data_IF_076068714359
#
_entry.id   IF_076068714359
#
_cell.length_a   1.000
_cell.length_b   1.000
_cell.length_c   1.000
_cell.angle_alpha   90.00
_cell.angle_beta   90.00
_cell.angle_gamma   90.00
#
_symmetry.space_group_name_H-M   'P 1'
#
loop_
_entity.id
_entity.type
_entity.pdbx_description
1 polymer ?
#
# COMPACT_ATOMS: atom_id res chain seq x y z
N UNK A 1 16.29 4.31 -1.44
CA UNK A 1 13.94 5.00 -1.29
C UNK A 1 13.25 3.74 -0.86
N UNK A 2 12.74 4.06 0.05
CA UNK A 2 11.94 3.33 0.74
C UNK A 2 10.09 3.61 0.50
N UNK A 3 9.66 2.41 -0.26
CA UNK A 3 8.30 2.59 -0.66
C UNK A 3 7.25 1.89 0.45
N UNK A 4 6.16 2.22 0.67
CA UNK A 4 4.86 1.63 1.57
C UNK A 4 4.16 1.66 0.35
N UNK A 5 3.79 0.18 0.43
CA UNK A 5 2.45 -0.18 -0.66
C UNK A 5 1.32 -0.74 0.16
N UNK A 6 0.40 0.27 -0.01
CA UNK A 6 -1.14 -0.31 0.63
C UNK A 6 -1.48 -1.44 -0.09
N UNK A 7 -1.89 -2.59 0.25
CA UNK A 7 -2.53 -3.93 -0.19
C UNK A 7 -4.45 -3.68 0.47
N UNK A 8 -5.20 -4.23 -0.12
CA UNK A 8 -6.35 -4.41 -0.07
C UNK A 8 -7.18 -5.75 -0.58
N UNK A 9 -6.00 -6.37 -1.23
CA UNK A 9 -6.43 -7.56 -1.83
C UNK A 9 -7.00 -7.10 -3.71
N UNK A 10 -7.41 -5.62 -3.49
CA UNK A 10 -8.30 -5.32 -5.14
C UNK A 10 -7.46 -5.31 -5.83
N UNK A 11 -7.59 -5.34 -7.11
CA UNK A 11 -7.08 -4.78 -8.58
C UNK A 11 -6.06 -3.69 -8.49
N UNK A 12 -6.71 -2.62 -8.13
CA UNK A 12 -5.94 -1.19 -8.03
C UNK A 12 -5.11 -1.61 -6.83
N UNK A 13 -5.01 -1.79 -5.69
CA UNK A 13 -3.67 -2.14 -4.86
C UNK A 13 -2.78 -3.13 -5.68
N UNK A 14 -3.21 -4.45 -6.14
CA UNK A 14 -2.04 -4.98 -7.34
C UNK A 14 -1.46 -4.05 -7.98
N UNK A 15 -2.26 -2.88 -8.54
CA UNK A 15 -1.63 -1.94 -9.88
C UNK A 15 -0.66 -1.02 -9.35
N UNK A 16 -1.13 -1.02 -7.78
CA UNK A 16 -0.23 0.11 -6.84
C UNK A 16 1.41 -0.76 -6.73
N UNK A 17 1.20 -2.24 -6.47
CA UNK A 17 2.50 -2.53 -6.61
C UNK A 17 3.28 -3.07 -7.32
N UNK A 18 2.89 -3.27 -8.69
CA UNK A 18 3.27 -3.33 -10.31
C UNK A 18 3.77 -1.71 -10.37
N UNK A 19 3.48 -0.51 -10.04
CA UNK A 19 3.93 0.68 -10.33
C UNK A 19 5.03 0.71 -9.26
N UNK A 20 5.37 0.40 -7.62
CA UNK A 20 6.16 0.21 -7.44
C UNK A 20 7.43 -0.87 -7.58
N UNK A 21 7.22 -1.87 -8.37
CA UNK A 21 8.50 -2.60 -8.83
C UNK A 21 8.90 -1.83 -10.23
N UNK A 22 7.78 -1.31 -11.57
CA UNK A 22 8.61 -0.65 -12.23
C UNK A 22 9.73 0.27 -11.67
N UNK A 23 9.01 1.13 -10.16
CA UNK A 23 10.00 2.33 -9.80
C UNK A 23 11.41 1.70 -9.25
N UNK A 24 11.44 0.49 -8.40
CA UNK A 24 12.18 -0.11 -7.58
C UNK A 24 14.14 0.16 -8.24
N UNK A 25 14.54 0.32 -7.63
CA UNK A 25 16.24 0.25 -8.03
C UNK A 25 16.59 -0.39 -6.76
N UNK A 26 18.18 -1.10 -7.41
CA UNK A 26 19.17 -1.70 -6.58
C UNK A 26 19.59 -0.69 -5.28
N UNK A 27 19.22 -1.14 -4.20
CA UNK A 27 19.46 -0.37 -2.76
C UNK A 27 17.94 0.34 -2.53
N UNK A 28 16.64 0.01 -3.08
CA UNK A 28 15.80 0.32 -2.49
C UNK A 28 15.12 -0.43 -1.43
N UNK A 29 13.73 -0.69 -0.62
CA UNK A 29 13.76 -0.96 -0.02
C UNK A 29 12.01 -0.97 0.23
N UNK A 30 11.21 -2.21 -0.16
CA UNK A 30 9.65 -2.05 -0.33
C UNK A 30 9.19 -2.37 0.95
N UNK A 31 8.12 -1.66 1.36
CA UNK A 31 7.54 -2.36 2.18
C UNK A 31 6.11 -2.31 2.18
N UNK A 32 5.09 -3.74 2.55
CA UNK A 32 4.00 -3.94 2.00
C UNK A 32 3.00 -4.22 3.01
N UNK A 33 2.34 -3.12 2.92
CA UNK A 33 1.42 -2.96 4.35
C UNK A 33 -0.55 -3.49 4.24
N UNK A 34 -0.55 -4.02 4.91
CA UNK A 34 -2.28 -4.21 4.95
C UNK A 34 -2.87 -3.91 6.31
N UNK A 35 -3.87 -3.47 6.55
CA UNK A 35 -4.21 -2.53 7.75
C UNK A 35 -5.55 -3.25 7.28
N UNK A 36 -5.51 -4.09 8.66
CA UNK A 36 -6.89 -5.22 8.75
C UNK A 36 -8.05 -4.45 9.81
N UNK A 37 -9.38 -3.78 9.82
CA UNK A 37 -9.75 -3.52 11.19
C UNK A 37 -9.91 -4.10 11.86
N UNK A 38 -10.27 -4.25 13.33
CA UNK A 38 -10.29 -5.00 14.81
C UNK A 38 -11.22 -6.17 14.83
N UNK A 39 -12.90 -6.36 13.85
CA UNK A 39 -13.25 -7.00 13.59
C UNK A 39 -12.96 -8.04 12.80
N UNK A 40 -11.89 -7.47 11.49
CA UNK A 40 -11.43 -8.45 10.55
C UNK A 40 -10.36 -9.82 10.27
N UNK A 41 -10.70 -11.11 10.16
CA UNK A 41 -9.64 -11.69 10.32
C UNK A 41 -8.72 -11.56 10.17
N UNK A 42 -7.63 -11.86 10.47
CA UNK A 42 -5.88 -11.43 10.16
C UNK A 42 -5.31 -12.18 8.83
N UNK A 43 -5.92 -13.72 8.76
CA UNK A 43 -5.60 -14.75 8.23
C UNK A 43 -5.36 -14.48 6.64
N UNK A 44 -6.99 -13.55 6.17
CA UNK A 44 -6.57 -12.77 5.07
C UNK A 44 -5.61 -12.05 4.81
N UNK A 45 -5.11 -11.00 5.97
CA UNK A 45 -3.76 -10.33 5.48
C UNK A 45 -2.95 -11.11 5.40
N UNK A 46 -2.26 -11.66 6.23
CA UNK A 46 -1.56 -13.11 6.15
C UNK A 46 -1.40 -13.29 4.79
N UNK A 47 -2.24 -14.35 4.44
CA UNK A 47 -2.38 -14.54 2.64
C UNK A 47 -2.00 -13.54 1.60
N UNK A 48 -2.97 -12.30 1.94
CA UNK A 48 -2.48 -11.22 1.41
C UNK A 48 -0.64 -10.86 1.19
N UNK A 49 -0.22 -10.85 1.98
CA UNK A 49 1.40 -10.35 2.40
C UNK A 49 2.05 -11.49 2.07
N UNK A 50 1.89 -12.88 2.27
CA UNK A 50 2.36 -13.55 1.68
C UNK A 50 2.50 -13.85 0.51
N UNK A 51 1.24 -14.10 -0.35
CA UNK A 51 1.47 -13.82 -1.93
C UNK A 51 2.26 -12.47 -2.71
N UNK A 52 2.64 -11.41 -2.18
CA UNK A 52 2.82 -10.19 -2.22
C UNK A 52 4.82 -10.59 -2.24
N UNK A 53 4.84 -10.92 -1.05
CA UNK A 53 6.40 -11.51 -0.60
C UNK A 53 7.22 -12.33 -1.20
N UNK A 54 6.02 -13.28 -1.83
CA UNK A 54 6.64 -13.90 -3.29
C UNK A 54 6.52 -13.45 -4.55
N UNK A 55 5.68 -12.71 -5.05
CA UNK A 55 5.95 -12.13 -5.54
C UNK A 55 7.26 -10.95 -6.01
N UNK A 56 7.63 -10.36 -4.96
CA UNK A 56 8.92 -9.55 -4.51
C UNK A 56 10.28 -10.63 -4.82
N UNK A 57 10.12 -11.93 -4.22
CA UNK A 57 10.95 -12.80 -4.24
C UNK A 57 11.63 -13.51 -5.66
N UNK A 58 10.64 -13.79 -6.05
CA UNK A 58 10.66 -13.90 -7.25
C UNK A 58 11.06 -13.03 -8.65
N UNK A 59 11.32 -11.51 -8.08
CA UNK A 59 12.09 -10.49 -8.87
C UNK A 59 13.11 -10.03 -7.61
N UNK A 60 13.49 -10.70 -7.28
CA UNK A 60 14.98 -9.83 -6.19
C UNK A 60 14.42 -8.65 -5.84
N UNK A 61 13.43 -8.47 -5.05
CA UNK A 61 12.94 -7.18 -4.69
C UNK A 61 13.19 -7.52 -2.96
N UNK A 62 14.08 -6.58 -3.06
CA UNK A 62 13.90 -6.58 -1.03
C UNK A 62 12.95 -5.90 -0.24
N UNK A 63 12.02 -6.62 0.51
CA UNK A 63 10.46 -6.49 1.16
C UNK A 63 10.56 -6.61 2.65
N UNK A 64 10.19 -6.20 2.56
CA UNK A 64 9.42 -6.33 4.48
C UNK A 64 7.77 -5.92 4.62
N UNK A 65 7.36 -6.88 5.28
CA UNK A 65 6.05 -7.06 5.50
C UNK A 65 5.39 -6.52 6.65
N UNK A 66 3.83 -5.84 6.79
CA UNK A 66 3.26 -4.92 7.69
C UNK A 66 1.81 -5.41 8.10
N UNK A 67 1.72 -6.07 8.71
CA UNK A 67 0.30 -6.17 9.50
C UNK A 67 -0.33 -5.19 10.15
N UNK A 68 -0.74 -4.67 9.68
CA UNK A 68 -0.80 -3.09 11.25
C UNK A 68 -2.80 -3.42 11.26
N UNK A 69 -3.06 -3.12 12.42
CA UNK A 69 -4.71 -3.24 13.04
C UNK A 69 -4.67 -1.70 13.27
N UNK A 70 -6.10 -0.91 12.43
CA UNK A 70 -6.38 -0.36 12.72
C UNK A 70 -7.76 0.20 12.28
N UNK A 71 -8.65 0.98 13.36
CA UNK A 71 -10.29 1.12 12.80
C UNK A 71 -10.15 2.16 11.54
N UNK A 72 -9.26 2.92 11.43
CA UNK A 72 -9.00 4.35 10.40
C UNK A 72 -7.71 3.64 9.38
N UNK A 73 -8.09 3.08 7.94
CA UNK A 73 -6.74 3.16 7.05
C UNK A 73 -5.60 4.00 6.98
N UNK A 74 -6.19 5.49 6.60
CA UNK A 74 -5.71 6.73 6.87
C UNK A 74 -4.67 6.84 7.71
N UNK A 75 -5.42 6.88 9.34
CA UNK A 75 -4.46 6.53 10.53
C UNK A 75 -3.72 5.45 10.48
N UNK A 76 -3.57 4.13 9.88
CA UNK A 76 -2.69 3.07 9.71
C UNK A 76 -1.38 3.54 8.89
N UNK A 77 -1.92 4.31 7.82
CA UNK A 77 -0.70 4.35 7.34
C UNK A 77 -0.13 5.21 7.81
N UNK A 78 -0.33 6.42 7.82
CA UNK A 78 0.38 7.68 8.64
C UNK A 78 1.38 6.71 9.93
N UNK A 79 0.98 6.01 10.94
CA UNK A 79 1.25 5.29 11.71
C UNK A 79 2.66 4.59 10.88
N UNK A 80 2.61 3.82 9.71
CA UNK A 80 3.25 3.09 8.79
C UNK A 80 4.47 3.69 8.59
N UNK A 81 4.20 5.12 7.91
CA UNK A 81 4.85 6.23 7.63
C UNK A 81 5.77 6.49 8.39
N UNK A 82 5.45 6.98 9.59
CA UNK A 82 6.26 6.98 10.63
C UNK A 82 6.86 5.94 11.18
N UNK A 83 6.69 4.67 11.48
CA UNK A 83 7.78 3.80 11.98
C UNK A 83 8.69 3.15 11.33
N UNK A 84 8.32 3.51 9.89
CA UNK A 84 9.53 2.74 8.77
C UNK A 84 10.09 3.95 8.40
N UNK A 85 9.53 4.78 8.49
CA UNK A 85 10.19 6.20 8.03
C UNK A 85 9.82 6.05 5.84
N UNK A 86 8.84 5.89 5.69
CA UNK A 86 8.59 5.74 4.06
C UNK A 86 9.05 7.36 3.44
N UNK A 87 9.63 7.10 2.18
CA UNK A 87 10.29 7.91 1.78
C UNK A 87 8.64 8.43 0.60
N UNK A 88 7.68 7.43 0.11
CA UNK A 88 7.15 6.91 -1.11
C UNK A 88 5.61 6.11 -0.66
N UNK A 89 5.05 6.73 -0.50
CA UNK A 89 3.31 5.78 -0.18
C UNK A 89 2.54 5.73 -1.62
N UNK A 90 2.47 4.37 -2.15
CA UNK A 90 2.08 3.98 -3.44
C UNK A 90 0.55 3.61 -2.89
N UNK A 91 -0.33 3.85 -3.56
CA UNK A 91 -1.67 3.63 -3.01
C UNK A 91 -2.64 3.10 -4.56
N UNK A 92 -3.34 2.07 -5.10
CA UNK A 92 -4.41 2.05 -5.58
C UNK A 92 -5.47 3.08 -5.57
N UNK A 93 -5.91 3.34 -6.82
CA UNK A 93 -7.47 3.74 -6.82
C UNK A 93 -8.41 2.60 -6.11
N UNK A 94 -9.92 3.07 -6.08
CA UNK A 94 -10.68 1.79 -6.12
C UNK A 94 -11.90 2.26 -7.23
N UNK A 95 -12.32 1.23 -7.91
CA UNK A 95 -13.08 1.13 -8.56
C UNK A 95 -13.64 1.78 -9.82
N UNK A 96 -13.06 2.04 -10.83
CA UNK A 96 -14.07 2.70 -12.15
C UNK A 96 -15.28 2.70 -12.56
N UNK A 97 -16.26 2.20 -11.58
CA UNK A 97 -17.83 1.90 -12.01
C UNK A 97 -18.58 3.52 -11.59
N UNK A 98 -17.43 4.14 -10.68
CA UNK A 98 -18.13 5.54 -11.12
C UNK A 98 -17.63 6.64 -12.14
N UNK A 99 -18.00 6.28 -13.44
CA UNK A 99 -17.68 7.54 -14.41
C UNK A 99 -17.93 8.83 -14.58
N UNK A 100 -18.41 8.93 -12.95
CA UNK A 100 -18.89 10.61 -13.12
C UNK A 100 -17.47 11.61 -12.60
N UNK A 101 -16.63 11.35 -12.06
CA UNK A 101 -15.49 11.82 -11.82
C UNK A 101 -14.55 11.37 -11.30
N UNK A 102 -13.26 11.84 -11.37
CA UNK A 102 -12.25 10.87 -10.47
C UNK A 102 -12.24 11.65 -9.37
N UNK A 103 -13.41 10.64 -8.46
CA UNK A 103 -13.02 10.87 -7.12
C UNK A 103 -11.99 10.01 -6.52
N UNK A 104 -11.12 10.57 -6.04
CA UNK A 104 -9.96 10.05 -5.07
C UNK A 104 -10.54 10.07 -3.79
N UNK A 105 -10.65 8.86 -4.07
CA UNK A 105 -11.29 7.90 -2.50
C UNK A 105 -11.02 8.29 -1.42
N UNK A 106 -11.76 8.19 -0.06
CA UNK A 106 -11.81 8.48 1.41
C UNK A 106 -9.80 8.14 1.67
N UNK A 107 -9.01 6.99 1.14
CA UNK A 107 -8.06 6.76 1.68
C UNK A 107 -6.89 7.43 1.09
N UNK A 108 -7.39 7.66 -0.34
CA UNK A 108 -5.98 8.38 -1.20
C UNK A 108 -6.16 9.82 -0.79
N UNK A 109 -7.58 10.56 -0.95
CA UNK A 109 -7.74 11.94 -1.10
C UNK A 109 -6.89 11.85 1.21
N UNK A 110 -7.09 11.07 1.67
CA UNK A 110 -6.36 11.00 2.88
C UNK A 110 -5.26 11.89 3.00
N UNK A 111 -4.60 10.09 2.45
CA UNK A 111 -3.23 9.66 2.19
C UNK A 111 -2.58 11.30 1.40
N UNK A 112 -3.31 12.08 0.42
CA UNK A 112 -2.81 12.86 -0.13
C UNK A 112 -2.62 14.66 0.26
N UNK A 113 -3.55 14.67 1.40
CA UNK A 113 -3.87 15.66 2.14
C UNK A 113 -2.86 15.29 3.61
N UNK A 114 -2.31 13.85 4.12
CA UNK A 114 -1.75 14.01 5.35
C UNK A 114 -0.29 13.61 5.33
N UNK A 115 -0.30 12.53 4.73
CA UNK A 115 0.68 11.82 4.56
C UNK A 115 2.01 12.81 4.58
N UNK A 116 3.32 12.62 5.45
CA UNK A 116 4.05 13.25 5.89
C UNK A 116 5.27 12.70 4.58
N UNK A 117 5.06 12.36 3.61
CA UNK A 117 5.80 11.61 2.52
C UNK A 117 5.20 11.79 1.05
N UNK A 118 6.22 11.84 -0.08
CA UNK A 118 5.21 11.93 -1.16
C UNK A 118 3.99 10.82 -1.30
N UNK A 119 3.21 10.97 -2.49
CA UNK A 119 2.39 9.82 -2.41
C UNK A 119 2.27 9.86 -4.40
N UNK A 120 2.07 8.72 -4.24
CA UNK A 120 1.77 8.21 -5.74
C UNK A 120 0.50 7.30 -5.57
N UNK A 121 -0.55 7.88 -7.00
CA UNK A 121 -1.61 6.60 -7.47
C UNK A 121 -1.55 6.08 -8.49
N UNK A 122 -1.81 5.02 -8.35
CA UNK A 122 -1.47 3.65 -9.05
C UNK A 122 -3.30 3.75 -10.09
N UNK A 123 -3.17 3.98 -11.41
CA UNK A 123 -4.84 3.90 -12.11
C UNK A 123 -5.02 2.27 -12.79
#
# INVERSE_FOLDING_TARGET
>A
MKYLISLDGSQQSHKAFELAENLYKPGDHMHIVTITKPKQPLEKGEELLERYEQLCAEKGIKNERIMLKSQDVGIGLEQAISDYSIDILILGTRGMNTLKKIFINSVSNYAMNHAACDVIIAK
#
